data_IF_702843164010
#
_entry.id   IF_702843164010
#
_cell.length_a   1.000
_cell.length_b   1.000
_cell.length_c   1.000
_cell.angle_alpha   90.00
_cell.angle_beta   90.00
_cell.angle_gamma   90.00
#
_symmetry.space_group_name_H-M   'P 1'
#
loop_
_entity.id
_entity.type
_entity.pdbx_description
1 polymer ?
#
# COMPACT_ATOMS: atom_id res chain seq x y z
N UNK A 1 9.49 -9.96 -19.69
CA UNK A 1 10.26 -8.42 -19.39
C UNK A 1 9.12 -7.38 -19.48
N UNK A 2 8.23 -6.37 -20.85
CA UNK A 2 7.96 -5.92 -20.23
C UNK A 2 6.52 -5.34 -19.35
N UNK A 3 5.78 -6.36 -19.46
CA UNK A 3 4.53 -6.89 -18.65
C UNK A 3 4.99 -6.54 -17.19
N UNK A 4 5.72 -7.33 -16.80
CA UNK A 4 6.33 -7.50 -15.30
C UNK A 4 7.31 -6.06 -15.25
N UNK A 5 7.83 -5.33 -15.83
CA UNK A 5 7.98 -4.39 -15.56
C UNK A 5 7.36 -3.09 -15.19
N UNK A 6 5.96 -3.43 -15.99
CA UNK A 6 4.75 -2.31 -15.98
C UNK A 6 4.37 -3.12 -14.68
N UNK A 7 4.13 -3.46 -14.01
CA UNK A 7 3.32 -4.67 -12.73
C UNK A 7 4.29 -3.51 -11.40
N UNK A 8 5.49 -3.90 -11.48
CA UNK A 8 6.70 -3.10 -10.58
C UNK A 8 6.27 -1.81 -10.73
N UNK A 9 5.95 -0.90 -11.63
CA UNK A 9 5.63 0.54 -11.62
C UNK A 9 4.29 0.94 -11.36
N UNK A 10 3.30 0.17 -11.27
CA UNK A 10 2.31 0.40 -11.55
C UNK A 10 1.45 0.65 -9.88
N UNK A 11 1.23 2.12 -10.13
CA UNK A 11 0.28 2.83 -8.66
C UNK A 11 -1.09 3.04 -8.94
N UNK A 12 -1.93 2.67 -8.64
CA UNK A 12 -3.22 3.09 -8.28
C UNK A 12 -3.43 4.76 -8.54
N UNK A 13 -4.38 5.48 -8.98
CA UNK A 13 -4.50 7.00 -9.33
C UNK A 13 -5.04 7.38 -7.71
N UNK A 14 -4.32 8.75 -7.49
CA UNK A 14 -4.25 8.79 -6.01
C UNK A 14 -5.83 8.79 -5.32
N UNK A 15 -7.26 9.38 -6.01
CA UNK A 15 -8.47 8.66 -5.45
C UNK A 15 -8.70 7.71 -4.93
N UNK A 16 -7.97 6.68 -5.05
CA UNK A 16 -8.21 5.17 -4.27
C UNK A 16 -7.47 5.36 -3.10
N UNK A 17 -6.58 6.01 -2.70
CA UNK A 17 -5.51 6.40 -1.51
C UNK A 17 -6.57 6.95 -0.98
N UNK A 18 -7.03 8.09 -1.16
CA UNK A 18 -7.94 9.40 -0.84
C UNK A 18 -9.06 8.69 0.00
N UNK A 19 -9.72 7.81 -0.73
CA UNK A 19 -10.75 6.92 -0.19
C UNK A 19 -10.53 5.84 0.66
N UNK A 20 -9.73 5.07 0.44
CA UNK A 20 -9.24 4.34 1.87
C UNK A 20 -8.67 4.67 2.66
N UNK A 21 -7.99 5.97 2.95
CA UNK A 21 -7.13 6.82 4.22
C UNK A 21 -7.53 6.50 5.34
N UNK A 22 -9.03 6.81 5.53
CA UNK A 22 -9.17 6.73 6.59
C UNK A 22 -9.85 5.24 7.56
N UNK A 23 -9.80 4.49 6.60
CA UNK A 23 -9.89 2.99 6.74
C UNK A 23 -8.56 2.37 6.79
N UNK A 24 -7.41 2.50 6.47
CA UNK A 24 -5.65 2.19 6.55
C UNK A 24 -5.41 0.94 7.17
N UNK A 25 -5.94 1.36 9.19
CA UNK A 25 -5.70 0.94 9.89
C UNK A 25 -6.47 -0.11 9.67
N UNK A 26 -7.40 -0.46 9.59
CA UNK A 26 -8.55 -1.47 8.84
C UNK A 26 -7.92 -2.50 8.20
N UNK A 27 -7.51 -1.83 7.33
CA UNK A 27 -6.98 -2.47 6.02
C UNK A 27 -6.11 -3.35 6.15
N UNK A 28 -5.34 -2.54 6.73
CA UNK A 28 -3.79 -3.64 7.50
C UNK A 28 -4.22 -4.49 8.59
N UNK A 29 -4.91 -4.48 8.92
CA UNK A 29 -5.71 -5.22 10.04
C UNK A 29 -5.94 -6.55 9.37
N UNK A 30 -7.40 -6.61 8.12
CA UNK A 30 -7.46 -7.35 7.43
C UNK A 30 -6.46 -8.06 6.78
N UNK A 31 -5.08 -7.40 5.64
CA UNK A 31 -4.12 -7.85 5.52
C UNK A 31 -3.49 -9.01 6.70
N UNK A 32 -3.34 -8.61 7.90
CA UNK A 32 -2.64 -9.37 8.67
C UNK A 32 -3.41 -10.39 9.15
N UNK A 33 -5.14 -10.49 9.50
CA UNK A 33 -5.62 -12.09 9.14
C UNK A 33 -5.33 -12.39 7.82
N UNK A 34 -5.35 -12.18 6.98
CA UNK A 34 -4.48 -13.03 5.52
C UNK A 34 -2.93 -13.42 5.76
N UNK A 35 -2.16 -12.56 5.97
CA UNK A 35 -1.28 -12.86 5.89
C UNK A 35 -0.82 -14.12 6.90
N UNK A 36 -1.19 -13.91 8.10
CA UNK A 36 -1.08 -14.90 9.31
C UNK A 36 -1.19 -16.11 8.86
N UNK A 37 -2.42 -16.45 7.67
CA UNK A 37 -3.10 -17.78 7.34
C UNK A 37 -1.72 -18.44 6.82
N UNK A 38 -1.56 -16.93 5.52
CA UNK A 38 -0.56 -17.54 4.31
C UNK A 38 0.91 -17.82 4.72
N UNK A 39 1.21 -17.41 5.85
CA UNK A 39 2.89 -17.58 6.77
C UNK A 39 2.68 -19.35 7.40
N UNK A 40 1.50 -19.66 8.01
CA UNK A 40 1.57 -20.65 8.35
C UNK A 40 1.70 -21.91 7.19
N UNK A 41 1.15 -21.77 5.96
CA UNK A 41 0.94 -22.19 5.01
C UNK A 41 2.29 -22.20 4.78
N UNK A 42 2.74 -21.34 4.49
CA UNK A 42 4.57 -21.64 4.30
C UNK A 42 5.06 -22.18 5.00
N UNK A 43 5.38 -21.95 6.51
CA UNK A 43 6.37 -22.12 7.43
C UNK A 43 6.12 -24.18 7.43
N UNK A 44 4.76 -24.40 7.54
CA UNK A 44 4.08 -25.95 7.68
C UNK A 44 4.79 -26.79 6.51
N UNK A 45 5.39 -25.96 5.13
CA UNK A 45 5.98 -26.92 3.97
C UNK A 45 7.33 -26.55 4.42
N UNK A 46 8.09 -25.65 4.50
CA UNK A 46 9.30 -25.48 4.84
C UNK A 46 9.73 -26.89 6.01
N UNK A 47 9.31 -27.15 6.85
CA UNK A 47 9.48 -28.40 7.33
C UNK A 47 9.50 -30.04 6.46
N UNK A 48 8.82 -29.90 5.43
CA UNK A 48 8.58 -31.09 4.77
C UNK A 48 8.76 -30.71 2.99
N UNK A 49 9.80 -31.22 2.63
CA UNK A 49 10.40 -31.44 1.43
C UNK A 49 9.81 -30.03 0.25
N UNK A 50 10.84 -29.55 -0.41
CA UNK A 50 11.06 -28.61 -1.05
C UNK A 50 9.67 -28.33 -2.36
N UNK A 51 8.61 -29.11 -2.57
CA UNK A 51 8.01 -29.09 -3.41
C UNK A 51 6.77 -28.72 -2.81
N UNK A 52 5.81 -27.74 -2.60
CA UNK A 52 4.93 -27.55 -2.21
C UNK A 52 3.69 -28.10 -2.73
N UNK A 53 3.51 -28.97 -2.40
CA UNK A 53 1.89 -29.44 -3.09
C UNK A 53 0.90 -28.08 -3.32
N UNK A 54 0.49 -28.52 -4.57
CA UNK A 54 -0.69 -27.88 -5.03
C UNK A 54 -2.23 -27.62 -4.39
N UNK A 55 -2.03 -29.68 -3.61
CA UNK A 55 -3.00 -29.16 -2.54
C UNK A 55 -2.92 -28.42 -1.59
N UNK A 56 -1.94 -28.74 -0.77
CA UNK A 56 -1.40 -27.86 0.19
C UNK A 56 -1.79 -26.29 -0.06
N UNK A 57 -0.92 -25.69 -0.73
CA UNK A 57 -1.71 -24.29 -1.47
C UNK A 57 -2.68 -23.84 -1.48
N UNK A 58 -3.83 -24.60 -2.10
CA UNK A 58 -4.99 -24.93 -2.44
C UNK A 58 -5.96 -24.42 -1.27
N UNK A 59 -5.56 -25.57 -0.50
CA UNK A 59 -6.31 -26.18 1.40
C UNK A 59 -5.94 -24.32 1.83
N UNK A 60 -4.41 -23.72 1.93
CA UNK A 60 -4.14 -22.53 2.11
C UNK A 60 -4.71 -20.93 1.75
N UNK A 61 -5.13 -21.22 0.28
CA UNK A 61 -5.68 -20.25 -0.42
C UNK A 61 -7.50 -20.27 0.04
N UNK A 62 -7.77 -21.45 0.19
CA UNK A 62 -9.14 -21.47 0.96
C UNK A 62 -9.64 -21.17 2.45
N UNK A 63 -8.21 -21.07 2.95
CA UNK A 63 -8.46 -21.03 4.49
C UNK A 63 -8.55 -19.28 4.57
N UNK A 64 -7.05 -18.87 3.92
CA UNK A 64 -7.23 -17.12 3.77
C UNK A 64 -8.04 -16.72 3.28
N UNK A 65 -8.71 -17.03 2.33
CA UNK A 65 -9.96 -16.43 1.80
C UNK A 65 -11.24 -16.50 2.74
N UNK A 66 -11.71 -17.78 3.60
CA UNK A 66 -12.44 -17.92 4.58
C UNK A 66 -11.74 -16.99 6.08
N UNK A 67 -10.90 -17.00 6.10
CA UNK A 67 -10.19 -15.77 7.08
C UNK A 67 -10.63 -14.36 6.68
N UNK A 68 -9.91 -13.74 5.70
CA UNK A 68 -10.33 -12.32 4.71
C UNK A 68 -11.88 -12.36 5.24
N UNK A 69 -13.04 -13.07 4.54
CA UNK A 69 -14.27 -13.17 4.69
C UNK A 69 -14.75 -12.73 6.24
N UNK A 70 -14.14 -13.83 7.49
CA UNK A 70 -14.59 -13.85 8.60
C UNK A 70 -14.33 -12.48 9.20
N UNK A 71 -13.24 -11.84 8.21
CA UNK A 71 -12.58 -10.11 9.33
C UNK A 71 -13.69 -9.33 8.63
N UNK A 72 -14.21 -9.41 7.22
CA UNK A 72 -14.86 -8.15 6.51
C UNK A 72 -16.32 -8.55 7.42
N UNK A 73 -16.81 -10.23 7.52
CA UNK A 73 -18.03 -10.07 8.39
C UNK A 73 -18.52 -9.63 9.80
N UNK A 74 -17.38 -9.28 10.63
CA UNK A 74 -17.24 -8.38 11.79
C UNK A 74 -17.40 -6.82 11.31
N UNK A 75 -17.91 -6.23 10.00
CA UNK A 75 -18.48 -5.19 9.87
C UNK A 75 -19.51 -5.18 9.31
N UNK A 76 -19.97 -3.97 9.39
CA UNK A 76 -21.86 -4.11 8.75
C UNK A 76 -21.06 -4.15 7.00
N UNK A 77 -22.41 -4.93 6.28
CA UNK A 77 -22.37 -4.79 5.20
C UNK A 77 -21.77 -3.27 4.14
N UNK A 78 -21.96 -2.19 4.44
CA UNK A 78 -22.08 -1.16 4.18
C UNK A 78 -20.82 -0.62 3.88
N UNK A 79 -19.93 -1.17 5.23
CA UNK A 79 -18.34 -0.59 5.55
C UNK A 79 -17.83 -1.72 4.34
N UNK A 80 -18.06 -3.07 4.49
CA UNK A 80 -17.13 -3.53 3.41
C UNK A 80 -16.57 -2.66 2.04
N UNK A 81 -16.93 -1.83 1.14
CA UNK A 81 -16.18 -1.72 0.34
C UNK A 81 -15.08 -0.47 0.97
N UNK A 82 -15.49 -0.05 2.11
CA UNK A 82 -14.40 1.23 2.94
C UNK A 82 -12.94 0.34 3.25
N UNK A 83 -13.74 -0.87 3.93
CA UNK A 83 -12.19 -1.67 4.49
C UNK A 83 -11.06 -2.14 3.25
N UNK A 84 -11.88 -2.43 2.15
CA UNK A 84 -11.24 -2.88 0.82
C UNK A 84 -10.71 -1.86 0.28
N UNK A 85 -10.85 -0.94 0.33
CA UNK A 85 -10.66 0.30 -0.29
C UNK A 85 -9.05 0.48 0.51
N UNK A 86 -8.88 0.61 2.01
CA UNK A 86 -8.22 0.63 3.01
C UNK A 86 -7.22 -0.51 2.70
N UNK A 87 -7.64 -1.40 2.68
CA UNK A 87 -7.00 -2.45 2.12
C UNK A 87 -5.77 -2.44 1.02
N UNK A 88 -6.10 -2.32 0.10
CA UNK A 88 -5.93 -1.13 -1.40
C UNK A 88 -4.73 -0.17 -0.91
N UNK A 89 -5.18 0.69 -0.67
CA UNK A 89 -4.23 1.75 -0.48
C UNK A 89 -3.32 1.29 0.84
N UNK A 90 -3.33 0.70 1.59
CA UNK A 90 -2.32 0.15 2.76
C UNK A 90 -1.22 -1.02 1.60
N UNK A 91 -1.80 -1.49 0.76
CA UNK A 91 -0.79 -2.65 0.07
C UNK A 91 -0.15 -2.03 -0.82
N UNK A 92 -0.81 -0.80 -1.80
CA UNK A 92 -0.42 -0.25 -3.06
C UNK A 92 0.76 0.92 -2.55
N UNK A 93 0.50 1.69 -1.14
CA UNK A 93 1.19 2.68 -0.85
C UNK A 93 2.48 1.72 0.07
N UNK A 94 2.81 0.51 0.53
CA UNK A 94 3.81 -0.28 1.16
C UNK A 94 5.21 -0.32 0.02
N UNK A 95 4.27 -0.41 -1.47
CA UNK A 95 5.15 -0.33 -2.86
C UNK A 95 5.71 -1.61 -2.66
N UNK A 96 6.94 -1.83 -3.55
CA UNK A 96 7.68 -3.38 -3.39
C UNK A 96 8.15 -3.53 -2.40
N UNK A 97 8.85 -4.46 -2.26
CA UNK A 97 9.52 -5.38 -1.24
C UNK A 97 10.24 -6.33 -1.43
N UNK A 98 11.70 -6.49 -1.05
CA UNK A 98 12.29 -7.54 -1.46
C UNK A 98 12.74 -7.54 -2.96
N UNK A 99 12.46 -6.79 -3.70
CA UNK A 99 12.58 -6.76 -5.09
C UNK A 99 11.32 -7.47 -5.76
N UNK A 100 9.95 -7.87 -5.35
CA UNK A 100 9.01 -8.70 -5.89
C UNK A 100 7.93 -7.13 -5.64
N UNK A 101 7.01 -7.40 -6.45
CA UNK A 101 6.09 -6.65 -6.84
C UNK A 101 4.90 -6.62 -5.79
N UNK A 102 4.10 -5.77 -5.50
CA UNK A 102 3.27 -5.15 -4.49
C UNK A 102 2.38 -7.00 -4.68
N UNK A 103 2.21 -7.19 -3.32
CA UNK A 103 1.32 -8.66 -3.10
C UNK A 103 -0.33 -8.14 -2.97
N UNK A 104 -0.71 -8.43 -3.87
CA UNK A 104 -2.28 -7.85 -4.18
C UNK A 104 -3.33 -8.47 -3.95
N UNK A 105 -2.77 -10.06 -4.05
CA UNK A 105 -3.93 -11.16 -3.55
C UNK A 105 -5.20 -11.03 -2.60
N UNK A 106 -4.62 -10.70 -1.49
CA UNK A 106 -5.67 -10.14 -0.64
C UNK A 106 -7.03 -10.00 -1.20
N UNK A 107 -6.78 -8.69 -2.23
CA UNK A 107 -8.23 -8.00 -2.72
C UNK A 107 -8.45 -8.54 -3.90
N UNK A 108 -7.72 -9.74 -4.57
CA UNK A 108 -7.92 -10.55 -5.52
C UNK A 108 -8.64 -11.81 -5.12
N UNK A 109 -8.91 -12.08 -3.82
CA UNK A 109 -10.11 -13.31 -3.30
C UNK A 109 -10.64 -13.80 -4.49
N UNK A 110 -10.96 -15.08 -5.91
CA UNK A 110 -12.31 -15.51 -5.85
C UNK A 110 -12.89 -15.96 -4.96
N UNK A 111 -14.60 -15.90 -4.99
CA UNK A 111 -15.11 -16.64 -4.41
C UNK A 111 -15.15 -18.07 -4.07
N UNK A 112 -15.83 -19.14 -3.62
CA UNK A 112 -16.26 -20.26 -3.66
C UNK A 112 -16.58 -20.84 -4.76
N UNK A 113 -15.75 -22.01 -5.62
CA UNK A 113 -16.44 -22.68 -6.59
C UNK A 113 -17.37 -23.01 -6.08
N UNK A 114 -18.46 -23.61 -7.07
CA UNK A 114 -20.15 -23.55 -7.16
C UNK A 114 -19.71 -25.09 -6.85
N UNK A 115 -20.60 -26.25 -6.92
CA UNK A 115 -21.12 -27.44 -7.17
C UNK A 115 -21.55 -27.76 -8.17
N UNK A 116 -20.57 -28.65 -9.17
CA UNK A 116 -21.23 -28.85 -10.33
C UNK A 116 -20.30 -28.33 -11.22
N UNK A 117 -19.92 -29.84 -12.31
CA UNK A 117 -19.14 -30.00 -13.46
C UNK A 117 -19.42 -28.03 -14.36
N UNK A 118 -18.31 -27.70 -14.91
CA UNK A 118 -18.41 -26.34 -15.58
C UNK A 118 -19.03 -25.05 -14.89
N UNK A 119 -19.59 -25.34 -13.40
CA UNK A 119 -19.89 -24.26 -12.63
C UNK A 119 -19.15 -23.01 -12.26
N UNK A 120 -19.49 -22.31 -12.42
CA UNK A 120 -18.18 -20.77 -12.11
C UNK A 120 -18.46 -20.42 -10.73
N UNK A 121 -17.74 -19.74 -10.37
CA UNK A 121 -17.48 -19.30 -8.84
C UNK A 121 -18.81 -18.26 -8.12
N UNK A 122 -18.96 -18.40 -6.82
CA UNK A 122 -19.38 -17.60 -5.97
C UNK A 122 -19.25 -15.95 -6.19
N UNK A 123 -19.55 -15.25 -5.77
CA UNK A 123 -18.85 -13.66 -5.37
C UNK A 123 -18.35 -13.87 -4.31
N UNK A 124 -16.76 -13.10 -4.45
CA UNK A 124 -15.60 -13.38 -3.21
C UNK A 124 -15.23 -11.92 -3.30
N UNK A 125 -14.35 -11.59 -2.09
CA UNK A 125 -13.39 -10.36 -2.57
C UNK A 125 -13.11 -9.58 -3.72
N UNK A 126 -12.81 -10.07 -4.38
CA UNK A 126 -12.54 -9.27 -5.78
C UNK A 126 -13.64 -8.90 -6.34
N UNK A 127 -15.16 -9.30 -5.99
CA UNK A 127 -16.04 -8.71 -6.78
C UNK A 127 -16.75 -7.85 -5.73
N UNK A 128 -16.43 -7.98 -4.76
CA UNK A 128 -16.69 -6.44 -3.57
C UNK A 128 -15.43 -5.44 -3.69
N UNK A 129 -14.62 -5.58 -4.21
CA UNK A 129 -13.58 -4.92 -4.77
C UNK A 129 -14.23 -4.34 -6.04
N UNK A 130 -14.07 -4.81 -6.50
CA UNK A 130 -14.58 -4.42 -8.27
C UNK A 130 -15.97 -3.68 -8.13
N UNK A 131 -16.88 -3.55 -6.90
CA UNK A 131 -17.60 -3.00 -6.78
C UNK A 131 -17.55 -2.24 -6.16
N UNK A 132 -16.49 -1.78 -4.93
CA UNK A 132 -16.07 -0.48 -4.39
C UNK A 132 -15.53 0.87 -5.77
N UNK A 133 -14.18 -0.05 -6.75
CA UNK A 133 -13.60 0.94 -7.10
C UNK A 133 -14.36 1.33 -7.98
N UNK A 134 -15.72 0.91 -8.50
CA UNK A 134 -16.60 1.27 -9.30
C UNK A 134 -17.83 2.76 -8.83
N UNK A 135 -17.79 2.59 -7.44
CA UNK A 135 -18.50 2.95 -6.17
C UNK A 135 -17.39 4.21 -6.18
N UNK A 136 -16.40 4.50 -6.36
CA UNK A 136 -15.48 5.19 -6.32
C UNK A 136 -15.03 6.07 -7.49
N UNK A 137 -15.60 5.74 -8.69
CA UNK A 137 -15.60 6.36 -10.24
C UNK A 137 -14.57 5.60 -10.43
N UNK A 138 -14.08 4.95 -10.29
CA UNK A 138 -12.54 4.05 -10.64
C UNK A 138 -12.47 3.21 -11.78
N UNK A 139 -13.43 2.73 -11.97
CA UNK A 139 -14.07 1.47 -13.04
C UNK A 139 -15.54 1.81 -13.28
N UNK A 140 -15.73 1.70 -14.51
CA UNK A 140 -16.67 2.03 -14.94
C UNK A 140 -18.09 0.83 -15.13
N UNK A 141 -18.56 0.73 -14.65
CA UNK A 141 -19.89 -0.33 -15.56
C UNK A 141 -19.81 -1.31 -16.18
N UNK A 142 -19.30 -2.33 -16.64
CA UNK A 142 -19.60 -3.45 -18.37
C UNK A 142 -20.98 -2.75 -19.02
N UNK A 143 -20.79 -2.53 -20.05
CA UNK A 143 -21.70 -2.27 -20.87
C UNK A 143 -21.29 -3.19 -22.06
N UNK A 144 -22.43 -4.24 -21.93
CA UNK A 144 -22.74 -5.14 -23.55
C UNK A 144 -22.98 -4.37 -24.74
N UNK A 145 -21.67 -4.68 -25.34
CA UNK A 145 -21.70 -4.07 -27.12
C UNK A 145 -22.37 -5.56 -27.99
N UNK A 146 -22.96 -5.01 -28.92
CA UNK A 146 -22.30 -6.14 -30.69
C UNK A 146 -20.60 -6.42 -30.43
N UNK A 147 -19.62 -6.11 -29.73
CA UNK A 147 -18.52 -6.50 -30.36
C UNK A 147 -17.84 -7.81 -28.16
N UNK A 148 -18.99 -7.34 -27.41
CA UNK A 148 -18.44 -8.66 -26.43
C UNK A 148 -18.70 -7.51 -25.22
N UNK A 149 -18.27 -7.40 -24.09
CA UNK A 149 -18.37 -6.78 -23.12
C UNK A 149 -17.12 -5.57 -22.63
N UNK A 150 -17.77 -5.06 -22.94
CA UNK A 150 -16.32 -3.40 -22.77
C UNK A 150 -16.31 -2.72 -21.60
N UNK A 151 -15.20 -2.81 -20.95
CA UNK A 151 -15.43 -1.58 -19.77
C UNK A 151 -14.82 -0.20 -20.53
N UNK A 152 -15.85 0.56 -19.86
CA UNK A 152 -15.13 2.20 -20.34
C UNK A 152 -14.61 2.73 -18.72
N UNK A 153 -13.22 3.00 -19.26
CA UNK A 153 -12.46 3.98 -18.23
C UNK A 153 -12.73 5.35 -18.08
N UNK A 154 -12.64 6.33 -17.30
CA UNK A 154 -12.51 7.91 -17.13
C UNK A 154 -11.91 8.00 -18.76
N UNK A 155 -12.70 9.01 -19.53
CA UNK A 155 -11.71 9.42 -20.77
C UNK A 155 -10.43 10.07 -20.50
N UNK A 156 -9.39 9.19 -21.22
CA UNK A 156 -7.98 10.10 -21.52
C UNK A 156 -7.06 9.65 -19.91
N UNK A 157 -5.98 9.03 -20.46
CA UNK A 157 -5.30 8.43 -19.66
C UNK A 157 -5.07 10.04 -18.52
N UNK A 158 -5.14 9.58 -17.37
CA UNK A 158 -4.71 10.71 -16.53
C UNK A 158 -3.01 11.46 -16.30
N UNK A 159 -3.29 13.03 -17.05
CA UNK A 159 -1.84 13.28 -17.32
C UNK A 159 -1.30 13.94 -16.04
N UNK A 160 -2.22 13.46 -15.11
CA UNK A 160 -0.98 13.17 -13.34
C UNK A 160 -0.21 11.61 -13.73
N UNK A 161 0.90 11.77 -13.75
CA UNK A 161 1.43 10.39 -12.88
C UNK A 161 1.18 10.05 -12.52
N UNK A 162 0.57 8.65 -11.93
CA UNK A 162 0.22 8.03 -10.77
C UNK A 162 0.87 8.17 -9.34
N UNK A 163 2.17 9.16 -9.13
CA UNK A 163 3.27 9.00 -8.30
C UNK A 163 3.50 7.61 -8.18
N UNK A 164 4.52 7.43 -7.39
CA UNK A 164 5.32 6.28 -6.58
C UNK A 164 5.20 6.06 -5.26
N UNK A 165 4.77 4.82 -4.71
CA UNK A 165 4.89 4.65 -3.36
C UNK A 165 6.24 4.99 -2.93
N UNK A 166 6.30 5.53 -1.83
CA UNK A 166 7.46 5.65 -1.09
C UNK A 166 7.25 6.00 0.25
N UNK A 167 8.08 4.44 1.32
CA UNK A 167 8.06 4.71 2.54
C UNK A 167 9.45 5.69 2.98
N UNK A 168 9.00 6.66 3.75
CA UNK A 168 10.44 7.43 4.24
C UNK A 168 10.21 6.80 5.99
N UNK A 169 11.69 6.47 6.30
CA UNK A 169 11.97 6.19 7.56
C UNK A 169 12.62 7.45 8.33
N UNK A 170 12.28 7.02 9.37
CA UNK A 170 12.65 7.89 10.98
C UNK A 170 12.04 9.16 10.91
N UNK A 171 11.50 9.64 9.88
CA UNK A 171 10.59 10.89 9.57
C UNK A 171 9.97 11.42 11.45
N UNK A 172 9.45 10.57 12.31
CA UNK A 172 8.99 10.99 13.58
C UNK A 172 10.46 11.50 14.25
N UNK A 173 12.00 10.94 13.82
CA UNK A 173 12.52 11.15 14.92
C UNK A 173 13.19 12.38 14.10
N UNK A 174 13.54 12.90 12.99
CA UNK A 174 13.78 13.49 12.28
C UNK A 174 13.35 15.22 12.32
N UNK A 175 12.12 14.79 12.53
CA UNK A 175 11.17 16.08 12.83
C UNK A 175 11.36 16.39 14.48
N UNK A 176 11.41 15.62 15.39
CA UNK A 176 11.91 15.73 16.57
C UNK A 176 13.38 16.67 16.82
N UNK A 177 14.11 15.99 16.02
CA UNK A 177 15.59 16.96 16.00
C UNK A 177 15.33 18.03 15.63
N UNK A 178 14.99 18.24 14.61
CA UNK A 178 14.41 19.45 13.99
C UNK A 178 14.04 20.62 14.92
N UNK A 179 13.12 19.84 15.43
CA UNK A 179 12.43 20.76 16.68
C UNK A 179 12.54 21.33 18.01
N UNK A 180 13.77 20.22 18.55
CA UNK A 180 14.19 19.97 19.77
C UNK A 180 15.78 19.64 19.75
N UNK A 181 16.20 20.70 19.92
CA UNK A 181 17.89 20.58 19.76
C UNK A 181 18.43 19.43 20.80
N UNK A 182 18.12 19.89 21.89
CA UNK A 182 18.55 18.37 22.74
C UNK A 182 18.39 16.97 22.86
N UNK A 183 18.09 17.08 21.12
CA UNK A 183 17.40 15.34 21.30
C UNK A 183 18.15 14.65 21.41
N UNK A 184 18.67 13.55 21.91
CA UNK A 184 19.49 12.60 21.64
C UNK A 184 20.05 12.25 20.12
N UNK A 185 21.18 11.49 20.03
CA UNK A 185 21.58 11.52 18.68
C UNK A 185 21.52 9.87 18.46
N UNK A 186 21.25 9.38 19.40
CA UNK A 186 20.75 7.80 19.06
C UNK A 186 19.07 7.71 19.24
N UNK A 187 18.42 7.32 18.52
CA UNK A 187 16.95 7.01 18.28
C UNK A 187 16.65 6.21 19.66
N UNK A 188 17.12 5.25 20.14
CA UNK A 188 17.35 4.53 21.12
C UNK A 188 17.03 5.29 22.68
N UNK A 189 17.77 6.25 22.49
CA UNK A 189 17.86 7.23 24.23
C UNK A 189 16.84 7.82 23.73
N UNK A 190 15.82 8.07 22.78
CA UNK A 190 14.49 8.97 23.27
C UNK A 190 13.72 8.13 24.18
N UNK A 191 13.42 8.92 25.45
CA UNK A 191 12.03 8.33 26.55
C UNK A 191 10.88 7.73 25.63
N UNK A 192 10.48 6.77 25.91
CA UNK A 192 9.22 6.17 25.37
C UNK A 192 8.19 7.74 25.16
N UNK A 193 7.71 8.15 26.40
CA UNK A 193 6.57 9.00 25.96
C UNK A 193 6.85 10.31 25.09
N UNK A 194 8.11 10.53 24.92
CA UNK A 194 8.55 10.98 23.84
C UNK A 194 8.48 10.98 22.87
N UNK A 195 8.87 9.68 22.44
CA UNK A 195 8.70 9.04 21.04
C UNK A 195 7.15 8.94 20.43
N UNK A 196 6.46 8.25 21.77
CA UNK A 196 4.74 8.62 21.66
C UNK A 196 4.62 9.79 20.84
N UNK A 197 4.76 10.71 21.55
CA UNK A 197 4.33 11.94 21.44
C UNK A 197 4.77 12.64 20.07
N UNK A 198 6.60 12.27 20.09
CA UNK A 198 6.32 12.89 18.36
C UNK A 198 6.43 11.61 17.32
N UNK A 199 5.65 10.65 17.49
CA UNK A 199 4.80 9.56 16.27
C UNK A 199 3.29 9.94 16.08
N UNK A 200 2.83 10.73 17.43
CA UNK A 200 2.02 11.25 16.99
C UNK A 200 1.89 12.34 16.57
N UNK A 201 2.38 13.26 16.29
CA UNK A 201 2.40 14.62 15.35
C UNK A 201 2.91 14.58 14.43
N UNK A 202 3.66 12.93 13.41
CA UNK A 202 4.05 12.65 12.23
C UNK A 202 2.13 12.12 12.18
N UNK A 203 1.89 11.73 12.32
CA UNK A 203 -0.18 11.26 12.22
C UNK A 203 -0.75 12.10 11.85
N UNK A 204 -0.69 13.30 12.72
CA UNK A 204 -1.16 14.94 12.36
C UNK A 204 -0.87 15.53 10.74
N UNK A 205 0.35 15.57 11.01
CA UNK A 205 1.13 16.53 9.55
C UNK A 205 0.70 15.69 8.82
N UNK A 206 0.95 14.04 8.52
CA UNK A 206 0.59 13.91 7.16
C UNK A 206 -0.94 13.54 6.81
N UNK A 207 -1.82 14.64 7.43
CA UNK A 207 -2.82 14.95 6.62
C UNK A 207 -3.15 16.39 5.99
N UNK A 208 -2.61 17.47 6.86
CA UNK A 208 -2.62 18.66 6.14
C UNK A 208 -1.51 18.78 5.80
N UNK A 209 -0.28 18.90 6.85
CA UNK A 209 1.74 19.45 6.20
C UNK A 209 1.94 19.06 5.09
N UNK A 210 2.40 17.51 5.37
CA UNK A 210 3.22 16.87 4.59
C UNK A 210 2.31 16.90 2.97
N UNK A 211 1.11 17.03 2.75
CA UNK A 211 0.37 16.82 1.54
C UNK A 211 0.13 18.40 0.44
N UNK A 212 1.58 18.00 -0.24
CA UNK A 212 1.89 18.94 -1.08
C UNK A 212 3.62 19.56 -0.88
N UNK A 213 3.97 18.90 0.22
CA UNK A 213 5.51 19.29 0.80
C UNK A 213 6.21 19.11 -0.70
N UNK A 214 7.64 19.88 -0.88
CA UNK A 214 8.17 19.94 -1.83
C UNK A 214 9.46 18.71 -0.75
N UNK A 215 9.98 17.61 -1.43
CA UNK A 215 11.28 16.61 -1.31
C UNK A 215 12.40 16.91 -2.45
N UNK A 216 13.69 17.13 -1.52
CA UNK A 216 14.62 16.77 -2.91
C UNK A 216 15.04 15.15 -2.70
N UNK A 217 15.40 14.30 -3.46
CA UNK A 217 16.35 13.12 -3.13
C UNK A 217 17.53 13.41 -3.83
N UNK A 218 18.71 12.34 -2.67
CA UNK A 218 19.71 12.90 -2.84
C UNK A 218 20.58 11.07 -2.64
N UNK A 219 21.70 10.77 -3.02
CA UNK A 219 22.53 9.57 -1.97
C UNK A 219 23.70 10.40 -1.04
N UNK A 220 23.43 9.43 0.18
CA UNK A 220 24.57 9.37 0.72
C UNK A 220 26.02 8.67 0.39
N UNK A 221 26.97 8.84 1.12
CA UNK A 221 28.64 8.46 1.03
C UNK A 221 28.47 7.02 1.33
N UNK A 222 27.07 6.46 2.50
CA UNK A 222 27.05 5.21 2.78
C UNK A 222 25.66 4.54 1.60
N UNK A 223 25.53 5.13 0.62
CA UNK A 223 24.76 4.72 -0.37
C UNK A 223 23.42 4.70 0.14
N UNK A 224 22.99 5.42 0.73
CA UNK A 224 21.77 5.22 1.51
C UNK A 224 20.76 6.79 0.36
N UNK A 225 19.36 6.29 0.10
CA UNK A 225 18.89 7.55 -0.78
C UNK A 225 18.36 8.52 0.40
N UNK A 226 18.43 9.22 0.44
CA UNK A 226 17.53 10.61 1.71
C UNK A 226 16.54 11.61 1.02
N UNK A 227 15.59 11.81 1.53
CA UNK A 227 14.67 13.34 1.25
C UNK A 227 14.84 14.32 2.09
N UNK A 228 15.15 15.11 1.65
CA UNK A 228 15.03 16.63 2.64
C UNK A 228 14.05 17.52 2.22
N UNK A 229 13.52 18.32 3.14
CA UNK A 229 12.68 19.73 3.05
C UNK A 229 13.13 20.61 2.10
N UNK A 230 12.30 21.69 1.47
CA UNK A 230 13.14 23.08 0.89
C UNK A 230 14.16 23.75 2.14
N UNK A 231 13.92 23.90 3.12
CA UNK A 231 14.61 24.51 4.12
C UNK A 231 16.15 23.36 4.29
N UNK A 232 16.58 22.47 3.70
CA UNK A 232 17.59 21.14 4.01
C UNK A 232 17.50 20.64 5.06
N UNK A 233 16.40 20.55 6.04
CA UNK A 233 16.24 19.44 6.68
C UNK A 233 16.17 18.18 6.38
N UNK A 234 17.30 17.33 6.90
CA UNK A 234 16.75 15.91 6.66
C UNK A 234 15.05 15.49 6.96
N UNK A 235 14.04 15.29 6.03
CA UNK A 235 12.88 14.44 6.41
C UNK A 235 12.93 13.14 6.90
N UNK A 236 13.91 12.13 6.10
CA UNK A 236 13.51 10.99 5.78
C UNK A 236 14.34 10.22 5.33
N UNK A 237 14.91 8.58 5.80
CA UNK A 237 15.66 7.99 4.57
C UNK A 237 14.66 6.69 4.01
N UNK A 238 14.96 7.52 2.71
CA UNK A 238 14.11 6.06 1.93
C UNK A 238 14.24 4.31 1.98
N UNK A 239 12.75 4.30 2.27
CA UNK A 239 12.91 2.20 2.59
C UNK A 239 13.96 1.61 1.38
N UNK A 240 14.01 0.97 1.42
CA UNK A 240 14.88 -0.31 0.78
C UNK A 240 14.29 -0.55 -0.47
N UNK A 241 14.52 -0.99 -1.68
CA UNK A 241 13.63 -1.36 -2.90
C UNK A 241 12.95 -0.16 -3.14
N UNK A 242 12.81 0.77 -2.52
CA UNK A 242 11.88 2.18 -3.13
C UNK A 242 13.16 2.98 -3.88
N UNK A 243 14.27 2.90 -3.53
CA UNK A 243 15.22 3.77 -4.05
C UNK A 243 15.41 4.13 -5.29
N UNK A 244 15.29 3.24 -6.28
CA UNK A 244 15.21 3.41 -7.34
C UNK A 244 13.91 4.46 -8.16
N UNK A 245 12.94 4.23 -7.58
CA UNK A 245 12.09 4.99 -8.06
C UNK A 245 12.13 6.20 -7.11
N UNK A 246 12.55 6.53 -6.25
CA UNK A 246 12.98 8.10 -5.77
C UNK A 246 14.53 8.98 -6.15
N UNK A 247 14.96 8.12 -6.60
CA UNK A 247 16.41 8.49 -7.65
C UNK A 247 16.17 9.10 -8.43
N UNK A 248 14.71 8.67 -9.62
CA UNK A 248 14.41 9.21 -10.86
C UNK A 248 13.94 10.46 -11.21
N UNK A 249 13.70 11.22 -10.32
CA UNK A 249 13.88 12.89 -10.28
C UNK A 249 14.13 13.50 -9.16
N UNK A 250 15.04 14.70 -9.19
CA UNK A 250 15.78 15.57 -7.90
C UNK A 250 14.71 16.09 -7.17
N UNK A 251 13.45 16.15 -8.03
CA UNK A 251 12.45 17.11 -6.82
C UNK A 251 10.95 15.77 -7.14
N UNK A 252 10.48 16.02 -6.01
CA UNK A 252 9.27 15.34 -5.64
C UNK A 252 8.27 16.19 -4.65
N UNK A 253 6.46 15.92 -5.13
CA UNK A 253 5.75 16.42 -4.37
C UNK A 253 5.04 15.29 -3.57
N UNK A 254 5.28 15.24 -2.51
CA UNK A 254 4.23 14.41 -1.48
C UNK A 254 2.65 14.42 -2.10
N UNK A 255 1.94 13.76 -2.67
CA UNK A 255 0.84 14.04 -3.55
C UNK A 255 -0.36 13.56 -2.18
N UNK A 256 0.16 12.16 -1.72
CA UNK A 256 -0.79 11.82 -0.91
C UNK A 256 0.42 10.85 0.62
N UNK A 257 0.16 10.96 2.01
CA UNK A 257 0.73 10.45 3.08
C UNK A 257 -0.34 10.13 3.87
N UNK A 258 0.22 8.88 4.52
CA UNK A 258 -0.10 8.07 5.75
C UNK A 258 0.77 7.85 6.50
N UNK A 259 0.86 8.03 8.23
CA UNK A 259 1.55 7.41 9.03
C UNK A 259 1.41 6.08 9.31
N UNK A 260 2.50 5.06 9.75
CA UNK A 260 2.98 4.29 9.86
C UNK A 260 4.13 3.76 10.90
N UNK A 261 3.85 3.84 12.47
CA UNK A 261 4.61 3.57 13.39
C UNK A 261 5.81 5.35 13.32
N UNK A 262 5.38 5.97 12.70
CA UNK A 262 6.25 7.09 12.67
C UNK A 262 7.29 7.59 11.85
N UNK A 263 7.00 6.58 11.26
CA UNK A 263 7.63 6.85 9.31
C UNK A 263 6.09 7.09 8.67
N UNK A 264 6.56 7.57 7.74
CA UNK A 264 5.50 7.88 6.09
C UNK A 264 5.07 6.98 5.29
N UNK A 265 4.33 6.58 4.79
CA UNK A 265 3.96 6.16 3.54
C UNK A 265 3.59 7.12 2.71
N UNK A 266 4.08 7.63 1.57
CA UNK A 266 3.99 8.35 0.82
C UNK A 266 3.70 8.09 -0.84
N UNK A 267 2.87 8.52 -1.60
CA UNK A 267 2.59 8.90 -3.19
C UNK A 267 3.54 10.05 -3.42
N UNK A 268 4.53 9.86 -4.32
CA UNK A 268 5.34 11.31 -5.11
C UNK A 268 5.12 11.12 -6.22
N UNK A 269 4.95 12.71 -6.28
CA UNK A 269 4.92 12.80 -7.72
C UNK A 269 6.02 13.37 -8.21
N UNK A 270 6.44 13.46 -9.61
CA UNK A 270 7.42 14.49 -9.82
C UNK A 270 7.13 15.74 -10.10
N UNK A 271 7.88 16.29 -9.35
CA UNK A 271 8.06 17.99 -9.98
C UNK A 271 8.87 18.45 -11.50
N UNK A 272 8.47 18.50 -12.12
CA UNK A 272 8.81 19.16 -13.49
C UNK A 272 10.16 20.26 -13.27
N UNK A 273 11.42 20.16 -14.08
CA UNK A 273 12.31 21.29 -13.70
C UNK A 273 11.94 22.65 -13.99
#
# INVERSE_FOLDING_TARGET
MAVEALAYEACPPLSLFEQGRDWLPVGKNLRQAYSRVMRQVVNANDDASPEVDSATLNTGFEAARAASEAFLDQWPTEKHPHVLLGAAAYLYAQGPQQGEPVRDALIWQLGRQRAGEGSGREPGIAHLMLAALRQIGLLGEPVWTNAGMVLYYQDAPCPRAAGVPVTINGAWYNLLRATCPDTPAQMSLVSPPQRAQAKARIADYVQEQFRGLLLTTSVTDNDRVITRTPLGNLFGYVQRDHELAAIRHDRWRIAWAAATDGNVLAILQPVPA
#
